data_IF_280793680989
#
_entry.id   IF_280793680989
#
_cell.length_a   1.000
_cell.length_b   1.000
_cell.length_c   1.000
_cell.angle_alpha   90.00
_cell.angle_beta   90.00
_cell.angle_gamma   90.00
#
_symmetry.space_group_name_H-M   'P 1'
#
loop_
_entity.id
_entity.type
_entity.pdbx_description
1 polymer ?
#
# COMPACT_ATOMS: atom_id res chain seq x y z
N UNK A 1 4.13 -5.26 -12.44
CA UNK A 1 4.45 -3.92 -11.51
C UNK A 1 3.91 -4.27 -10.24
N UNK A 2 2.72 -4.22 -10.47
CA UNK A 2 2.20 -4.64 -8.50
C UNK A 2 2.70 -5.92 -7.57
N UNK A 3 3.31 -6.71 -7.98
CA UNK A 3 3.95 -7.84 -7.66
C UNK A 3 5.15 -7.78 -7.39
N UNK A 4 6.09 -6.63 -8.07
CA UNK A 4 7.30 -6.36 -8.12
C UNK A 4 6.82 -5.52 -6.50
N UNK A 5 5.91 -4.57 -6.39
CA UNK A 5 5.87 -3.57 -5.20
C UNK A 5 5.66 -3.95 -3.88
N UNK A 6 4.43 -5.34 -3.98
CA UNK A 6 4.04 -6.09 -2.89
C UNK A 6 5.26 -6.51 -2.61
N UNK A 7 6.42 -7.12 -3.27
CA UNK A 7 7.80 -8.19 -2.74
C UNK A 7 8.28 -6.81 -2.20
N UNK A 8 8.86 -5.68 -2.91
CA UNK A 8 9.56 -4.77 -2.06
C UNK A 8 8.99 -4.25 -0.63
N UNK A 9 8.10 -4.38 -0.76
CA UNK A 9 7.42 -3.82 0.50
C UNK A 9 7.61 -4.93 1.72
N UNK A 10 7.16 -6.71 1.01
CA UNK A 10 7.73 -7.56 1.88
C UNK A 10 9.27 -7.76 2.31
N UNK A 11 10.42 -7.64 1.28
CA UNK A 11 11.79 -7.58 1.78
C UNK A 11 11.93 -6.48 2.46
N UNK A 12 11.35 -5.32 2.29
CA UNK A 12 12.08 -4.55 3.77
C UNK A 12 11.16 -4.24 4.24
N UNK A 13 10.93 -5.47 5.06
CA UNK A 13 10.29 -5.83 6.27
C UNK A 13 11.24 -6.15 7.20
N UNK A 14 11.70 -5.42 8.16
CA UNK A 14 13.05 -5.68 9.15
C UNK A 14 12.18 -7.04 10.15
N UNK A 15 12.70 -8.06 10.58
CA UNK A 15 12.53 -9.37 11.19
C UNK A 15 12.46 -9.36 12.52
N UNK A 16 12.91 -7.97 12.97
CA UNK A 16 12.48 -7.68 14.25
C UNK A 16 10.93 -6.68 14.91
N UNK A 17 10.61 -6.57 14.36
CA UNK A 17 9.35 -5.82 14.34
C UNK A 17 8.31 -6.03 15.51
N UNK A 18 8.16 -5.32 16.08
CA UNK A 18 7.17 -5.42 17.38
C UNK A 18 5.40 -6.02 16.67
N UNK A 19 4.92 -6.90 17.41
CA UNK A 19 3.90 -7.54 16.79
C UNK A 19 2.30 -7.19 16.22
N UNK A 20 2.51 -6.04 16.92
CA UNK A 20 1.24 -4.51 16.31
C UNK A 20 1.62 -4.64 14.76
N UNK A 21 3.42 -3.85 14.81
CA UNK A 21 3.51 -3.30 13.52
C UNK A 21 3.50 -4.35 12.08
N UNK A 22 3.67 -5.67 12.79
CA UNK A 22 3.46 -7.09 11.34
C UNK A 22 2.07 -7.03 11.72
N UNK A 23 1.25 -6.39 12.50
CA UNK A 23 -0.33 -6.68 11.88
C UNK A 23 -1.07 -5.76 11.05
N UNK A 24 0.06 -4.65 11.08
CA UNK A 24 -0.61 -3.45 10.06
C UNK A 24 -0.03 -3.61 9.24
N UNK A 25 1.49 -4.30 9.07
CA UNK A 25 2.32 -4.59 7.67
C UNK A 25 1.27 -5.68 6.70
N UNK A 26 0.75 -6.60 7.82
CA UNK A 26 -0.21 -7.74 6.98
C UNK A 26 -1.65 -7.41 6.22
N UNK A 27 -2.23 -6.22 7.32
CA UNK A 27 -3.05 -5.32 6.50
C UNK A 27 -3.07 -4.59 5.33
N UNK A 28 -1.96 -3.80 5.56
CA UNK A 28 -1.37 -3.52 4.29
C UNK A 28 -1.30 -3.93 2.94
N UNK A 29 -0.45 -5.00 3.39
CA UNK A 29 -0.34 -6.51 2.02
C UNK A 29 -2.09 -6.80 1.91
N UNK A 30 -2.94 -6.71 2.45
CA UNK A 30 -4.23 -7.21 2.05
C UNK A 30 -4.91 -6.45 1.55
N UNK A 31 -5.01 -4.99 1.98
CA UNK A 31 -5.74 -3.78 1.64
C UNK A 31 -5.27 -3.69 0.37
N UNK A 32 -4.15 -3.40 0.09
CA UNK A 32 -3.21 -3.10 -0.85
C UNK A 32 -4.22 -3.49 -2.24
N UNK A 33 -3.78 -5.08 -2.61
CA UNK A 33 -5.09 -5.26 -3.76
C UNK A 33 -6.15 -4.86 -3.60
N UNK A 34 -7.13 -5.36 -2.72
CA UNK A 34 -7.93 -5.03 -2.85
C UNK A 34 -9.33 -3.79 -2.76
N UNK A 35 -8.19 -2.63 -2.90
CA UNK A 35 -8.11 -1.27 -2.79
C UNK A 35 -8.11 -0.96 -4.56
N UNK A 36 -6.84 -1.67 -4.97
CA UNK A 36 -6.87 -1.76 -6.44
C UNK A 36 -7.67 -2.10 -7.40
N UNK A 37 -8.49 -3.44 -6.94
CA UNK A 37 -9.72 -4.30 -7.72
C UNK A 37 -11.13 -3.07 -7.48
N UNK A 38 -10.90 -2.47 -6.15
CA UNK A 38 -12.30 -1.61 -5.75
C UNK A 38 -12.20 -0.61 -6.80
N UNK A 39 -11.32 0.39 -6.66
CA UNK A 39 -10.80 1.18 -7.45
C UNK A 39 -11.36 1.13 -8.94
N UNK A 40 -10.60 -0.08 -9.53
CA UNK A 40 -11.21 -0.33 -10.97
C UNK A 40 -12.88 -0.47 -11.02
N UNK A 41 -13.11 -1.69 -10.40
CA UNK A 41 -14.81 -1.61 -10.25
C UNK A 41 -15.09 -0.65 -10.26
N UNK A 42 -15.60 0.10 -9.48
CA UNK A 42 -16.58 1.22 -8.73
C UNK A 42 -15.70 2.17 -9.67
N UNK A 43 -14.34 2.38 -10.91
CA UNK A 43 -14.16 3.30 -11.52
C UNK A 43 -15.25 2.45 -13.11
N UNK A 44 -15.46 1.37 -13.33
CA UNK A 44 -15.80 0.95 -14.48
C UNK A 44 -17.58 0.82 -14.01
N UNK A 45 -18.18 1.13 -12.86
CA UNK A 45 -19.58 1.00 -12.50
C UNK A 45 -20.25 2.59 -12.57
N UNK A 46 -19.17 3.21 -12.48
CA UNK A 46 -20.12 4.99 -12.39
C UNK A 46 -19.42 5.91 -13.18
N UNK A 47 -18.59 5.68 -13.87
CA UNK A 47 -17.90 6.50 -14.90
C UNK A 47 -18.31 6.20 -16.09
N UNK A 48 -19.14 6.45 -16.80
CA UNK A 48 -19.35 6.50 -18.08
C UNK A 48 -18.22 7.17 -19.52
N UNK A 49 -17.17 7.16 -19.27
CA UNK A 49 -16.58 7.64 -19.61
C UNK A 49 -16.21 6.72 -21.31
N UNK A 50 -16.22 6.90 -22.17
CA UNK A 50 -15.99 6.08 -23.54
C UNK A 50 -14.60 5.66 -24.00
N UNK A 51 -13.91 4.84 -23.66
CA UNK A 51 -12.76 4.28 -24.90
C UNK A 51 -11.43 4.19 -23.78
N UNK A 52 -10.06 4.61 -24.31
CA UNK A 52 -8.90 4.05 -23.58
C UNK A 52 -8.63 5.14 -22.59
N UNK A 53 -8.74 6.44 -22.68
CA UNK A 53 -8.85 7.25 -21.22
C UNK A 53 -9.30 6.99 -19.54
N UNK A 54 -10.32 6.11 -20.18
CA UNK A 54 -10.82 5.87 -18.15
C UNK A 54 -10.19 4.85 -18.18
N UNK A 55 -9.82 3.66 -19.05
CA UNK A 55 -8.34 2.62 -18.21
C UNK A 55 -7.19 3.38 -18.04
N UNK A 56 -6.89 4.40 -18.78
CA UNK A 56 -5.30 5.05 -18.31
C UNK A 56 -5.79 5.25 -16.78
N UNK A 57 -6.72 6.18 -16.64
CA UNK A 57 -7.23 6.71 -15.69
C UNK A 57 -6.94 5.61 -14.23
N UNK A 58 -8.32 4.52 -14.55
CA UNK A 58 -8.03 4.05 -13.35
C UNK A 58 -6.78 2.93 -12.94
N UNK A 59 -5.86 2.63 -13.72
CA UNK A 59 -4.85 1.99 -13.51
C UNK A 59 -3.82 3.02 -13.34
N UNK A 60 -3.79 4.30 -13.59
CA UNK A 60 -2.89 5.23 -12.71
C UNK A 60 -3.53 5.61 -11.35
N UNK A 61 -4.94 5.60 -11.32
CA UNK A 61 -5.48 6.28 -9.74
C UNK A 61 -4.91 4.57 -8.44
N UNK A 62 -5.25 3.31 -9.33
CA UNK A 62 -4.75 2.02 -8.38
C UNK A 62 -3.24 2.20 -8.48
N UNK A 63 -2.45 2.71 -9.02
CA UNK A 63 -1.09 2.54 -8.81
C UNK A 63 -0.97 3.81 -7.70
N UNK A 64 -1.47 5.04 -8.13
CA UNK A 64 -1.21 6.23 -6.74
C UNK A 64 -1.08 5.37 -5.46
N UNK A 65 -2.93 5.16 -5.26
CA UNK A 65 -3.10 4.16 -4.17
C UNK A 65 -2.39 2.99 -3.51
N UNK A 66 -1.75 2.13 -4.69
CA UNK A 66 -1.21 1.62 -4.15
C UNK A 66 -0.04 1.77 -3.62
N UNK A 67 0.56 3.09 -4.30
CA UNK A 67 2.16 3.50 -3.70
C UNK A 67 1.82 4.32 -2.28
N UNK A 68 0.74 4.65 -2.38
CA UNK A 68 0.24 5.94 -1.10
C UNK A 68 0.58 4.73 0.21
N UNK A 69 -0.55 3.65 -0.10
CA UNK A 69 -0.51 2.62 0.99
C UNK A 69 0.37 1.49 1.30
N UNK A 70 1.29 1.72 0.33
CA UNK A 70 3.00 0.88 0.77
C UNK A 70 3.43 1.82 1.40
N UNK A 71 3.47 3.24 1.13
CA UNK A 71 4.41 4.17 1.27
C UNK A 71 3.96 4.76 3.19
N UNK A 72 2.49 4.28 3.83
CA UNK A 72 2.14 4.82 4.94
C UNK A 72 2.85 3.65 5.78
N UNK A 73 2.41 2.00 4.83
CA UNK A 73 3.16 1.17 5.88
C UNK A 73 4.74 1.46 6.34
N UNK A 74 5.10 2.14 5.06
CA UNK A 74 6.81 2.07 5.52
C UNK A 74 7.23 3.51 6.58
N UNK A 75 6.40 4.28 6.60
CA UNK A 75 6.00 5.74 7.21
C UNK A 75 6.22 4.97 8.75
N UNK A 76 4.87 3.82 8.85
CA UNK A 76 5.11 3.37 10.08
C UNK A 76 6.24 2.95 10.86
N UNK A 77 6.85 1.70 10.08
CA UNK A 77 8.05 1.56 10.13
C UNK A 77 9.14 2.21 10.27
N UNK A 78 9.04 3.44 10.31
CA UNK A 78 10.42 4.51 10.59
C UNK A 78 9.91 5.10 11.78
N UNK A 79 8.56 5.35 12.39
CA UNK A 79 8.27 6.20 13.38
C UNK A 79 8.24 4.90 14.38
N UNK A 80 8.15 3.80 14.40
CA UNK A 80 8.10 2.68 15.13
C UNK A 80 9.45 2.42 15.46
N UNK A 81 10.68 2.54 14.48
CA UNK A 81 11.88 2.17 14.87
C UNK A 81 12.59 3.07 15.28
N UNK A 82 12.15 4.16 15.26
CA UNK A 82 12.77 5.76 15.96
C UNK A 82 12.37 5.95 17.64
N UNK A 83 10.93 5.55 17.52
CA UNK A 83 10.29 5.12 18.94
C UNK A 83 10.93 4.46 20.13
N UNK A 84 11.71 3.53 19.16
CA UNK A 84 12.39 2.50 20.34
C UNK A 84 13.45 3.16 20.84
N UNK A 85 14.60 4.28 19.81
CA UNK A 85 15.66 4.66 20.46
C UNK A 85 15.58 5.80 21.79
N UNK A 86 14.62 6.05 21.74
CA UNK A 86 14.14 7.09 22.55
C UNK A 86 13.98 6.62 24.05
N UNK A 87 13.98 5.90 24.95
CA UNK A 87 13.82 5.04 26.02
C UNK A 87 15.45 4.93 26.87
N UNK A 88 16.16 5.10 26.46
CA UNK A 88 17.20 4.82 26.24
C UNK A 88 18.23 5.77 26.97
N UNK A 89 17.63 7.15 27.14
CA UNK A 89 18.89 7.99 27.53
C UNK A 89 18.33 9.10 29.30
#
# INVERSE_FOLDING_TARGET
MTAFLLWLYWYSAPESAPGWSRLLDRAALLISPLAVILIIAVGHDRIDFPGMGLNVMLVAAAYVTLIFVLGLGWLQRVLAGRGTSGTDS
#
